data_IF_419778787837
#
_entry.id   IF_419778787837
#
_cell.length_a   1.000
_cell.length_b   1.000
_cell.length_c   1.000
_cell.angle_alpha   90.00
_cell.angle_beta   90.00
_cell.angle_gamma   90.00
#
_symmetry.space_group_name_H-M   'P 1'
#
loop_
_entity.id
_entity.type
_entity.pdbx_description
1 polymer ?
#
# COMPACT_ATOMS: atom_id res chain seq x y z
N UNK A 1 -9.44 22.14 -12.70
CA UNK A 1 -9.80 21.17 -12.33
C UNK A 1 -8.72 20.21 -11.78
N UNK A 2 -9.70 19.90 -10.10
CA UNK A 2 -8.46 19.64 -9.54
C UNK A 2 -8.42 18.30 -9.08
N UNK A 3 -7.71 17.66 -9.94
CA UNK A 3 -7.44 15.91 -9.88
C UNK A 3 -7.38 15.70 -8.27
N UNK A 4 -7.89 15.14 -7.71
CA UNK A 4 -8.62 14.34 -6.61
C UNK A 4 -7.54 12.85 -6.88
N UNK A 5 -6.22 12.78 -6.37
CA UNK A 5 -5.59 11.86 -6.41
C UNK A 5 -6.21 10.53 -5.16
N UNK A 6 -6.26 9.22 -5.34
CA UNK A 6 -6.86 8.77 -4.28
C UNK A 6 -5.95 8.51 -2.92
N UNK A 7 -6.66 8.23 -2.02
CA UNK A 7 -5.55 7.87 -0.60
C UNK A 7 -5.62 6.56 -0.24
N UNK A 8 -4.90 6.29 -0.21
CA UNK A 8 -4.72 4.51 0.43
C UNK A 8 -4.35 4.94 1.83
N UNK A 9 -4.62 3.97 2.58
CA UNK A 9 -4.21 3.40 4.01
C UNK A 9 -3.46 2.29 4.45
N UNK A 10 -2.37 2.61 4.96
CA UNK A 10 -1.53 1.58 5.34
C UNK A 10 -2.04 0.82 6.56
N UNK A 11 -2.95 -0.39 6.13
CA UNK A 11 -3.59 -1.51 7.20
C UNK A 11 -2.64 -2.25 8.21
N UNK A 12 -1.69 -2.37 6.85
CA UNK A 12 -0.33 -3.63 7.82
C UNK A 12 0.52 -3.16 7.29
N UNK A 13 1.73 -3.32 8.20
CA UNK A 13 3.30 -3.45 7.62
C UNK A 13 4.29 -3.99 8.57
N UNK A 14 4.74 -4.97 7.55
CA UNK A 14 6.33 -5.44 8.94
C UNK A 14 7.66 -5.03 7.84
N UNK A 15 8.48 -4.67 8.74
CA UNK A 15 9.82 -4.15 8.59
C UNK A 15 10.53 -5.09 7.94
N UNK A 16 10.48 -6.68 8.55
CA UNK A 16 11.71 -7.19 8.26
C UNK A 16 11.04 -7.71 6.93
N UNK A 17 10.20 -8.05 6.53
CA UNK A 17 9.51 -8.89 5.20
C UNK A 17 9.60 -7.53 4.12
N UNK A 18 9.97 -6.67 4.25
CA UNK A 18 9.67 -5.00 3.36
C UNK A 18 8.20 -5.41 2.57
N UNK A 19 6.76 -5.08 3.68
CA UNK A 19 5.78 -5.75 2.93
C UNK A 19 4.87 -4.97 3.63
N UNK A 20 3.97 -4.01 2.72
CA UNK A 20 2.97 -3.16 3.50
C UNK A 20 1.26 -3.80 2.51
N UNK A 21 -0.03 -3.68 3.41
CA UNK A 21 -0.89 -3.43 3.08
C UNK A 21 -1.65 -2.39 2.52
N UNK A 22 -2.39 -1.98 1.67
CA UNK A 22 -3.14 -0.72 1.47
C UNK A 22 -4.20 -1.30 1.31
N UNK A 23 -5.19 -0.45 1.80
CA UNK A 23 -6.66 -0.12 2.02
C UNK A 23 -7.15 0.49 1.16
N UNK A 24 -7.89 0.66 0.20
CA UNK A 24 -7.96 1.47 -1.35
C UNK A 24 -9.40 2.18 -0.55
N UNK A 25 -9.64 2.98 -1.19
CA UNK A 25 -10.94 4.49 -1.22
C UNK A 25 -12.34 2.99 -1.60
N UNK A 26 -11.98 2.11 -2.60
CA UNK A 26 -13.24 1.64 -2.45
C UNK A 26 -13.34 -0.04 -1.40
N UNK A 27 -12.45 -0.17 -0.61
CA UNK A 27 -12.81 -1.24 0.33
C UNK A 27 -11.67 -2.25 0.14
N UNK A 28 -11.31 -2.32 -1.03
CA UNK A 28 -10.43 -3.27 -1.80
C UNK A 28 -8.82 -2.87 -0.81
N UNK A 29 -7.81 -3.98 -0.70
CA UNK A 29 -6.44 -4.33 -0.45
C UNK A 29 -5.69 -4.22 -1.50
N UNK A 30 -4.50 -3.95 -1.70
CA UNK A 30 -3.63 -3.77 -2.02
C UNK A 30 -2.08 -4.32 -1.35
N UNK A 31 -1.33 -5.37 -2.16
CA UNK A 31 -0.31 -5.83 -1.74
C UNK A 31 0.70 -5.23 -2.21
N UNK A 32 1.90 -5.10 -1.37
CA UNK A 32 2.77 -4.04 -2.00
C UNK A 32 4.16 -4.32 -0.91
N UNK A 33 5.31 -4.54 -1.72
CA UNK A 33 6.64 -4.96 -1.24
C UNK A 33 7.29 -3.15 -1.22
N UNK A 34 7.91 -2.92 0.16
CA UNK A 34 8.23 -1.43 0.50
C UNK A 34 9.69 -1.77 0.32
N UNK A 35 10.01 -0.88 -1.09
CA UNK A 35 11.07 -0.87 -1.68
C UNK A 35 11.99 0.39 -1.04
N UNK A 36 11.65 1.42 -1.03
CA UNK A 36 12.54 2.48 -0.27
C UNK A 36 11.32 3.50 0.65
N UNK A 37 11.52 4.14 1.66
CA UNK A 37 10.83 5.16 2.38
C UNK A 37 9.74 4.64 4.04
N UNK A 38 9.90 5.31 5.02
CA UNK A 38 9.32 4.79 6.02
C UNK A 38 7.79 4.82 5.63
N UNK A 39 7.70 3.87 6.55
CA UNK A 39 5.59 3.52 6.27
C UNK A 39 5.55 2.71 7.98
N UNK A 40 4.33 3.19 8.18
CA UNK A 40 3.80 2.79 9.49
C UNK A 40 2.21 2.39 9.47
N UNK A 41 1.67 1.46 10.43
CA UNK A 41 0.35 1.38 10.42
C UNK A 41 -0.52 2.95 10.39
N UNK A 42 -1.78 3.07 9.84
CA UNK A 42 -1.83 4.47 10.04
C UNK A 42 -1.75 5.42 8.71
N UNK A 43 -0.63 5.20 8.35
CA UNK A 43 0.15 6.71 7.42
C UNK A 43 -0.88 6.72 5.99
N UNK A 44 -1.00 7.51 5.22
CA UNK A 44 -2.11 7.93 4.35
C UNK A 44 -1.09 8.36 3.29
N UNK A 45 -1.41 7.71 2.13
CA UNK A 45 -0.20 7.26 1.22
C UNK A 45 -1.38 8.09 -0.49
N UNK A 46 -0.82 9.26 -0.63
CA UNK A 46 -1.59 9.80 -2.07
C UNK A 46 -0.21 9.30 -3.12
N UNK A 47 -1.60 8.74 -4.43
CA UNK A 47 -0.93 9.20 -5.45
C UNK A 47 -1.97 7.68 -6.42
N UNK A 48 -0.95 7.27 -7.59
CA UNK A 48 -1.44 6.66 -8.67
C UNK A 48 -1.14 5.03 -8.33
N UNK A 49 -2.05 4.11 -7.43
CA UNK A 49 -1.46 2.31 -7.84
C UNK A 49 -1.24 2.25 -9.15
N UNK A 50 -0.17 1.22 -9.62
CA UNK A 50 -0.38 0.75 -10.85
C UNK A 50 -1.46 -0.66 -10.33
N UNK A 51 -1.63 -1.64 -11.43
CA UNK A 51 -2.32 -2.91 -11.16
C UNK A 51 -1.14 -3.92 -11.04
N UNK A 52 0.15 -3.22 -10.97
CA UNK A 52 1.15 -4.44 -10.52
C UNK A 52 2.53 -3.57 -10.79
N UNK A 53 3.42 -3.54 -10.25
CA UNK A 53 5.04 -3.14 -10.53
C UNK A 53 5.37 -2.15 -9.41
N UNK A 54 6.49 -1.04 -9.72
CA UNK A 54 6.87 -0.31 -9.16
C UNK A 54 6.29 1.07 -9.31
N UNK A 55 6.03 1.68 -8.12
CA UNK A 55 4.96 2.44 -7.97
C UNK A 55 5.98 3.76 -6.91
N UNK A 56 5.17 5.15 -7.00
CA UNK A 56 5.81 6.49 -6.27
C UNK A 56 4.80 6.76 -5.50
N UNK A 57 4.21 6.61 -3.68
CA UNK A 57 3.11 7.47 -3.48
C UNK A 57 4.01 8.05 -2.64
N UNK A 58 3.15 9.65 -2.12
CA UNK A 58 3.57 10.24 -1.37
C UNK A 58 2.59 10.13 -0.13
N UNK A 59 3.42 10.60 1.09
CA UNK A 59 2.72 10.39 2.88
C UNK A 59 2.15 11.74 2.39
N UNK A 60 0.22 12.13 2.88
CA UNK A 60 -0.39 12.83 2.94
C UNK A 60 -0.15 13.85 3.85
N UNK A 61 0.33 13.68 4.83
CA UNK A 61 0.49 14.49 5.88
C UNK A 61 2.22 15.12 6.51
N UNK A 62 3.08 14.00 5.82
CA UNK A 62 4.43 14.35 6.22
C UNK A 62 4.97 15.12 4.85
N UNK A 63 4.06 14.65 3.49
CA UNK A 63 4.78 15.19 2.30
C UNK A 63 6.32 14.34 1.74
N UNK A 64 6.82 13.05 2.55
CA UNK A 64 8.11 13.02 1.99
C UNK A 64 7.17 11.50 1.04
N UNK A 65 7.93 10.61 0.42
CA UNK A 65 7.80 9.69 -0.89
C UNK A 65 8.04 8.40 -0.25
N UNK A 66 7.15 7.50 -0.91
CA UNK A 66 7.49 6.10 -0.35
C UNK A 66 7.29 5.59 -1.94
N UNK A 67 8.49 4.35 -2.08
CA UNK A 67 8.63 3.25 -2.93
C UNK A 67 7.91 2.10 -2.69
N UNK A 68 7.17 1.68 -3.44
CA UNK A 68 6.76 0.52 -3.49
C UNK A 68 6.35 -0.27 -4.70
N UNK A 69 6.91 -2.03 -5.21
CA UNK A 69 6.23 -2.46 -5.56
C UNK A 69 5.44 -3.26 -5.54
N UNK A 70 4.47 -2.78 -6.55
CA UNK A 70 2.48 -3.50 -6.64
C UNK A 70 2.92 -4.88 -7.06
N UNK A 71 2.51 -5.79 -5.74
CA UNK A 71 2.32 -7.74 -5.90
C UNK A 71 0.70 -8.13 -6.35
N UNK A 72 -0.54 -7.44 -5.77
CA UNK A 72 -1.36 -7.68 -6.01
C UNK A 72 -2.37 -6.61 -5.42
N UNK A 73 -3.28 -6.34 -6.64
CA UNK A 73 -4.50 -4.95 -6.57
C UNK A 73 -5.72 -5.65 -6.50
N UNK A 74 -6.78 -5.02 -5.71
CA UNK A 74 -8.05 -5.01 -5.77
C UNK A 74 -8.43 -6.38 -5.32
N UNK A 75 -7.79 -6.35 -4.27
CA UNK A 75 -8.12 -7.95 -3.18
C UNK A 75 -9.23 -7.77 -2.37
N UNK A 76 -10.18 -8.37 -2.08
CA UNK A 76 -10.97 -8.71 -0.86
C UNK A 76 -10.21 -9.01 0.33
N UNK A 77 -10.58 -8.79 1.41
CA UNK A 77 -10.62 -8.75 2.63
C UNK A 77 -9.83 -10.10 3.04
N UNK A 78 -10.16 -11.36 2.57
CA UNK A 78 -10.11 -12.78 2.64
C UNK A 78 -9.15 -12.85 1.83
N UNK A 79 -8.91 -12.81 0.35
CA UNK A 79 -7.76 -12.55 -0.31
C UNK A 79 -6.32 -12.09 0.14
N UNK A 80 -6.56 -11.05 0.85
CA UNK A 80 -5.57 -10.32 1.56
C UNK A 80 -4.97 -11.07 3.01
N UNK A 81 -5.69 -11.57 3.55
CA UNK A 81 -5.40 -12.14 4.62
C UNK A 81 -4.75 -13.39 4.19
N UNK A 82 -5.04 -14.05 3.21
CA UNK A 82 -4.75 -15.38 2.70
C UNK A 82 -3.19 -15.24 2.57
N UNK A 83 -3.33 -14.08 1.53
CA UNK A 83 -1.42 -13.73 1.24
C UNK A 83 -0.93 -13.54 2.32
N UNK A 84 -1.18 -11.96 3.33
CA UNK A 84 -0.41 -12.03 4.31
C UNK A 84 -0.13 -13.06 5.52
N UNK A 85 -0.75 -14.13 5.54
CA UNK A 85 -1.02 -15.36 6.48
C UNK A 85 0.66 -16.09 5.47
N UNK A 86 0.54 -16.22 4.33
CA UNK A 86 1.49 -17.19 3.68
C UNK A 86 2.91 -16.21 4.25
N UNK A 87 3.04 -14.96 4.12
CA UNK A 87 4.15 -14.66 4.19
C UNK A 87 4.94 -14.12 5.77
N UNK A 88 3.83 -14.59 6.64
CA UNK A 88 4.40 -14.71 8.36
C UNK A 88 4.09 -16.04 8.58
N UNK A 89 4.19 -17.51 7.90
CA UNK A 89 4.79 -18.48 8.09
C UNK A 89 6.01 -18.86 7.93
#
# INVERSE_FOLDING_TARGET
>A
MIAYLPVYMVTWHQHDLRCAVLRQPSGRYCVAGTLDGPLTMGDSLVGELPNSGACQLSHALRGHRVWLDVEARDLSEVEMLDLVSLLSS
#
